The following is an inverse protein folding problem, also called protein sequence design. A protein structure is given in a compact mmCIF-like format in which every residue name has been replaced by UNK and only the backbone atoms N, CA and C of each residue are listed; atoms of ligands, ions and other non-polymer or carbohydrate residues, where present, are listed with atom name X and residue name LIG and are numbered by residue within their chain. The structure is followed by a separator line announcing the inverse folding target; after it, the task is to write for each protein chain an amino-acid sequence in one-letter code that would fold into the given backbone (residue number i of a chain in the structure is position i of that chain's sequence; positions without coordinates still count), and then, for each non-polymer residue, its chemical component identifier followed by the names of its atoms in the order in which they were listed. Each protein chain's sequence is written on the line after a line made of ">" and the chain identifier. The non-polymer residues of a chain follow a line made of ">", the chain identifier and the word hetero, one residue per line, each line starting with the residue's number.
data_IF_796466050835
#
_entry.id   IF_796466050835
#
_cell.length_a   1.000
_cell.length_b   1.000
_cell.length_c   1.000
_cell.angle_alpha   90.00
_cell.angle_beta   90.00
_cell.angle_gamma   90.00
#
_symmetry.space_group_name_H-M   'P 1'
#
loop_
_entity.id
_entity.type
_entity.pdbx_description
1 polymer ?
#
# COMPACT_ATOMS: atom_id res chain seq x y z
N UNK A 1 16.71 17.89 14.19
CA UNK A 1 15.70 17.88 13.75
C UNK A 1 15.66 19.72 13.31
N UNK A 2 14.94 18.98 11.95
CA UNK A 2 14.40 20.50 11.79
C UNK A 2 13.58 21.19 12.02
N UNK A 3 13.24 22.17 13.25
CA UNK A 3 11.69 22.63 13.57
C UNK A 3 10.92 23.29 12.54
N UNK A 4 10.81 23.54 11.10
CA UNK A 4 10.42 23.42 10.15
C UNK A 4 9.48 22.50 9.28
N UNK A 5 8.13 22.52 9.61
CA UNK A 5 6.68 21.35 8.95
C UNK A 5 7.18 21.14 7.06
N UNK A 6 7.73 22.83 6.90
CA UNK A 6 8.04 22.64 5.32
C UNK A 6 9.52 21.23 5.45
N UNK A 7 10.10 21.85 6.15
CA UNK A 7 11.45 20.57 5.64
C UNK A 7 11.30 19.70 5.92
N UNK A 8 10.31 18.99 7.13
CA UNK A 8 10.03 17.67 7.34
C UNK A 8 8.99 17.26 6.29
N UNK A 9 8.07 17.83 5.35
CA UNK A 9 7.33 17.67 4.20
C UNK A 9 8.54 17.16 3.26
N UNK A 10 9.29 17.69 3.14
CA UNK A 10 10.42 17.12 1.79
C UNK A 10 11.42 16.42 2.30
N UNK A 11 11.40 15.99 3.13
CA UNK A 11 11.78 14.81 3.58
C UNK A 11 11.09 13.49 3.15
N UNK A 12 9.88 14.03 3.87
CA UNK A 12 8.81 13.18 3.58
C UNK A 12 8.90 12.65 2.00
N UNK A 13 8.85 12.99 1.54
CA UNK A 13 8.63 12.72 -0.41
C UNK A 13 10.02 11.74 -0.64
N UNK A 14 11.27 11.44 0.51
CA UNK A 14 12.01 10.19 -0.16
C UNK A 14 11.02 8.68 0.17
N UNK A 15 10.41 8.81 1.04
CA UNK A 15 9.20 7.62 1.12
C UNK A 15 8.06 7.06 -0.30
N UNK A 16 7.95 7.99 -0.61
CA UNK A 16 6.88 7.82 -1.88
C UNK A 16 7.76 7.26 -3.08
N UNK A 17 9.24 7.94 -3.26
CA UNK A 17 9.96 7.68 -3.88
C UNK A 17 10.59 6.22 -3.88
N UNK A 18 11.16 5.94 -2.94
CA UNK A 18 11.64 4.48 -2.23
C UNK A 18 10.34 3.44 -2.57
N UNK A 19 9.21 3.54 -2.38
CA UNK A 19 8.24 2.77 -2.58
C UNK A 19 8.18 2.70 -4.52
N UNK A 20 8.00 3.66 -5.05
CA UNK A 20 7.65 3.33 -6.23
C UNK A 20 9.10 2.80 -7.18
N UNK A 21 10.25 3.19 -6.48
CA UNK A 21 11.58 1.82 -6.99
C UNK A 21 11.68 1.15 -6.61
N UNK A 22 10.83 0.22 -5.45
CA UNK A 22 10.69 -0.79 -5.11
C UNK A 22 9.55 -1.49 -5.86
N UNK A 23 8.37 -0.78 -6.26
CA UNK A 23 7.67 -1.41 -6.90
C UNK A 23 7.40 -1.59 -8.52
N UNK A 24 8.36 -0.52 -9.20
CA UNK A 24 9.13 -0.99 -10.20
C UNK A 24 9.90 -1.74 -10.55
N UNK A 25 10.86 -2.33 -9.95
CA UNK A 25 11.59 -3.35 -9.59
C UNK A 25 10.80 -4.61 -9.84
N UNK A 26 10.20 -4.31 -8.46
CA UNK A 26 9.23 -5.97 -8.24
C UNK A 26 8.05 -6.38 -9.62
N UNK A 27 7.55 -4.95 -10.11
CA UNK A 27 6.76 -5.38 -11.03
C UNK A 27 7.94 -6.11 -12.48
N UNK A 28 8.70 -5.12 -13.10
CA UNK A 28 9.41 -5.77 -14.39
C UNK A 28 10.23 -7.32 -14.00
N UNK A 29 10.33 -7.39 -12.53
CA UNK A 29 11.03 -8.55 -11.95
C UNK A 29 9.90 -9.97 -12.35
N UNK A 30 8.41 -9.76 -11.68
CA UNK A 30 7.57 -10.26 -11.78
C UNK A 30 7.17 -10.48 -13.00
N UNK A 31 7.03 -9.84 -13.92
CA UNK A 31 6.22 -9.47 -15.45
C UNK A 31 7.15 -10.29 -16.19
N UNK A 32 8.64 -10.09 -16.45
CA UNK A 32 9.86 -10.75 -16.94
C UNK A 32 9.82 -12.62 -16.30
N UNK A 33 9.97 -12.52 -15.14
CA UNK A 33 9.67 -14.21 -14.65
C UNK A 33 8.25 -14.62 -15.03
N UNK A 34 7.17 -14.22 -14.76
CA UNK A 34 5.75 -14.13 -14.99
C UNK A 34 5.98 -14.77 -16.84
N UNK A 35 6.20 -14.18 -17.81
CA UNK A 35 6.47 -14.21 -19.13
C UNK A 35 7.46 -15.80 -19.17
N UNK A 36 8.64 -15.48 -18.97
CA UNK A 36 9.38 -16.39 -19.22
C UNK A 36 9.26 -17.98 -18.72
N UNK A 37 8.60 -17.60 -17.45
CA UNK A 37 8.27 -19.40 -16.75
C UNK A 37 6.78 -19.68 -17.10
N UNK A 38 6.00 -18.77 -17.59
CA UNK A 38 4.56 -19.04 -18.07
C UNK A 38 3.80 -19.27 -16.66
N UNK A 39 3.99 -18.37 -15.48
CA UNK A 39 3.28 -17.84 -14.16
C UNK A 39 2.58 -16.88 -14.00
N UNK A 40 1.28 -17.33 -14.46
CA UNK A 40 0.26 -16.22 -14.29
C UNK A 40 -0.14 -15.12 -13.17
N UNK A 41 0.28 -16.07 -12.26
CA UNK A 41 0.30 -15.40 -10.58
C UNK A 41 0.72 -14.37 -10.62
N UNK A 42 2.34 -14.46 -11.07
CA UNK A 42 3.80 -13.63 -11.61
C UNK A 42 3.03 -12.66 -11.94
N UNK A 43 2.09 -13.05 -13.42
CA UNK A 43 1.66 -11.78 -14.29
C UNK A 43 0.84 -10.97 -13.17
N UNK A 44 -0.16 -11.30 -12.97
CA UNK A 44 -1.06 -10.76 -12.57
C UNK A 44 -0.42 -9.81 -11.36
N UNK A 45 0.27 -10.07 -10.20
CA UNK A 45 0.54 -9.96 -9.40
C UNK A 45 1.60 -8.79 -9.65
N UNK A 46 2.46 -8.59 -10.68
CA UNK A 46 3.11 -7.70 -11.38
C UNK A 46 2.55 -6.41 -11.58
N UNK A 47 1.30 -6.94 -12.24
CA UNK A 47 0.36 -5.57 -13.00
C UNK A 47 -0.16 -5.22 -11.55
N UNK A 48 -0.39 -5.70 -10.30
CA UNK A 48 -0.70 -5.12 -9.42
C UNK A 48 -0.20 -4.19 -8.80
N UNK A 49 1.34 -4.39 -8.74
CA UNK A 49 2.28 -3.44 -8.24
C UNK A 49 2.41 -2.29 -9.17
N UNK A 50 1.94 -2.13 -10.43
CA UNK A 50 1.82 -0.99 -11.23
C UNK A 50 0.93 -0.23 -10.75
N UNK A 51 -0.17 -0.71 -10.38
CA UNK A 51 -0.73 0.54 -9.77
C UNK A 51 -0.53 0.77 -8.66
N UNK A 52 -0.09 0.43 -7.59
CA UNK A 52 0.88 0.81 -6.17
C UNK A 52 1.76 2.21 -6.91
N UNK A 53 2.19 2.05 -8.20
CA UNK A 53 3.50 2.74 -8.52
C UNK A 53 2.20 4.46 -8.45
N UNK A 54 1.50 4.03 -9.03
CA UNK A 54 0.17 5.23 -9.71
C UNK A 54 0.02 5.73 -8.41
N UNK A 55 -0.81 5.01 -7.26
CA UNK A 55 -0.93 5.92 -5.84
C UNK A 55 0.12 6.46 -5.28
N UNK A 56 1.89 6.01 -5.38
CA UNK A 56 2.53 6.33 -4.89
C UNK A 56 2.76 7.76 -5.53
N UNK A 57 2.62 7.57 -6.95
CA UNK A 57 2.96 9.19 -7.62
C UNK A 57 2.26 9.89 -7.41
N UNK A 58 1.29 9.66 -6.99
CA UNK A 58 -0.19 10.89 -6.71
C UNK A 58 0.28 11.52 -5.43
N UNK A 59 0.66 10.56 -4.64
CA UNK A 59 1.48 10.60 -2.70
C UNK A 59 2.59 11.50 -3.11
N UNK A 60 3.07 11.89 -4.09
CA UNK A 60 4.32 12.42 -4.08
C UNK A 60 4.38 13.72 -4.83
N UNK A 61 3.25 14.00 -5.77
CA UNK A 61 2.86 15.12 -6.45
C UNK A 61 1.76 15.91 -4.58
N UNK A 62 1.46 15.23 -3.95
CA UNK A 62 0.84 15.42 -3.05
C UNK A 62 1.82 16.49 -1.99
N UNK A 63 2.74 15.50 -1.60
CA UNK A 63 3.70 16.13 -0.53
C UNK A 63 4.43 17.18 -1.47
N UNK A 64 4.58 17.16 -3.15
CA UNK A 64 5.56 18.04 -3.63
C UNK A 64 4.57 19.64 -3.03
N UNK A 65 3.50 19.18 -4.01
CA UNK A 65 2.45 20.74 -3.46
C UNK A 65 2.17 21.16 -2.11
N UNK A 66 2.28 20.05 -0.67
CA UNK A 66 2.03 20.28 0.09
C UNK A 66 3.14 21.47 1.06
N UNK A 67 4.82 21.36 0.64
CA UNK A 67 6.01 21.38 0.98
C UNK A 67 6.11 22.89 0.40
N UNK A 68 5.36 23.58 -0.55
CA UNK A 68 5.22 24.42 -0.94
C UNK A 68 4.72 25.40 0.15
N UNK A 69 5.67 27.06 -0.10
CA UNK A 69 5.82 27.83 0.80
C UNK A 69 4.57 28.65 0.43
N UNK A 70 4.06 29.33 1.72
CA UNK A 70 2.83 30.27 1.43
C UNK A 70 2.90 31.13 0.10
N UNK A 71 2.00 31.50 -0.30
CA UNK A 71 1.31 32.24 -1.91
C UNK A 71 0.28 33.15 -1.37
N UNK A 72 0.12 34.01 -2.78
CA UNK A 72 -0.54 35.14 -2.67
C UNK A 72 -2.44 34.27 -2.47
N UNK A 73 -2.63 33.07 -3.05
CA UNK A 73 -4.13 32.35 -2.83
C UNK A 73 -3.83 31.32 -1.69
N UNK A 74 -2.93 30.96 -1.03
CA UNK A 74 -2.88 29.88 0.23
C UNK A 74 -1.38 31.08 1.45
N UNK A 75 -2.10 32.03 1.91
CA UNK A 75 -1.79 32.67 2.84
C UNK A 75 -1.31 31.91 4.19
N UNK A 76 -2.03 30.68 4.36
CA UNK A 76 -1.79 29.76 5.58
C UNK A 76 -0.85 28.70 5.00
N UNK A 77 -0.07 28.85 4.02
CA UNK A 77 0.41 27.75 3.02
C UNK A 77 -0.20 26.42 2.69
N UNK A 78 0.29 25.77 1.93
CA UNK A 78 -0.26 24.30 1.29
C UNK A 78 -0.54 23.47 2.02
N UNK A 79 -0.05 23.56 3.37
CA UNK A 79 0.17 22.26 4.36
C UNK A 79 -1.22 21.36 4.47
N UNK A 80 -1.93 21.77 4.01
CA UNK A 80 -3.60 21.26 4.28
C UNK A 80 -3.88 19.99 2.73
N UNK A 81 -2.80 20.08 2.12
CA UNK A 81 -2.65 19.11 0.64
C UNK A 81 -2.19 18.26 0.86
N UNK A 82 -1.19 18.01 1.86
CA UNK A 82 -1.09 16.52 2.77
C UNK A 82 -2.16 15.56 3.04
N UNK A 83 -2.75 16.31 3.80
CA UNK A 83 -3.85 15.42 4.62
C UNK A 83 -5.31 15.22 3.44
N UNK A 84 -5.42 16.01 2.07
CA UNK A 84 -6.09 15.65 0.78
C UNK A 84 -5.35 14.52 0.43
N UNK A 85 -4.18 14.43 0.28
CA UNK A 85 -3.40 13.39 -0.29
C UNK A 85 -3.28 11.98 0.06
N UNK A 86 -3.50 12.52 1.57
CA UNK A 86 -3.32 10.72 2.35
C UNK A 86 -4.80 10.26 2.82
N UNK A 87 -6.16 10.96 1.85
CA UNK A 87 -7.28 10.86 1.87
C UNK A 87 -7.60 10.24 0.50
N UNK A 88 -6.77 10.63 -0.38
CA UNK A 88 -7.03 9.88 -1.91
C UNK A 88 -6.09 8.81 -1.95
N UNK A 89 -5.48 8.64 -0.81
CA UNK A 89 -4.18 7.04 -1.27
C UNK A 89 -4.95 6.02 -0.01
N UNK A 90 -5.78 6.64 1.09
CA UNK A 90 -6.39 5.72 1.69
C UNK A 90 -8.30 5.33 1.30
N UNK A 91 -8.62 6.52 0.50
CA UNK A 91 -9.35 5.80 -0.99
C UNK A 91 -9.03 4.96 -1.87
N UNK A 92 -7.81 5.08 -2.56
CA UNK A 92 -7.79 4.11 -3.49
C UNK A 92 -7.44 3.01 -2.42
N UNK A 93 -6.42 2.70 -1.51
CA UNK A 93 -6.17 1.57 -0.59
C UNK A 93 -8.11 0.80 -0.07
N UNK A 94 -8.75 1.62 0.04
CA UNK A 94 -10.31 1.12 -0.01
C UNK A 94 -10.72 0.21 -0.57
N UNK A 95 -10.60 0.68 -2.22
CA UNK A 95 -11.12 0.42 -3.36
C UNK A 95 -10.25 -0.84 -4.25
N UNK A 96 -9.49 -0.91 -3.78
CA UNK A 96 -8.41 -1.82 -3.97
C UNK A 96 -8.68 -2.93 -2.68
N UNK A 97 -8.78 -3.04 -1.66
CA UNK A 97 -9.07 -3.77 -0.54
C UNK A 97 -10.67 -4.31 -1.00
N UNK A 98 -11.77 -3.48 -1.21
CA UNK A 98 -12.45 -4.18 -1.69
C UNK A 98 -12.71 -4.95 -2.63
N UNK A 99 -12.11 -4.83 -3.83
CA UNK A 99 -11.96 -5.96 -4.91
C UNK A 99 -11.46 -7.00 -4.70
N UNK A 100 -9.96 -7.39 -4.04
CA UNK A 100 -9.67 -8.09 -3.22
C UNK A 100 -10.59 -8.92 -2.41
N UNK A 101 -11.20 -8.75 -1.65
CA UNK A 101 -12.38 -8.91 -0.86
C UNK A 101 -13.40 -9.25 -2.07
N UNK A 102 -13.93 -8.85 -3.13
CA UNK A 102 -14.76 -9.62 -3.77
C UNK A 102 -14.16 -10.56 -4.75
N UNK A 103 -12.99 -10.53 -5.04
CA UNK A 103 -12.32 -12.12 -5.87
C UNK A 103 -12.02 -13.18 -4.80
N UNK A 104 -11.62 -12.97 -3.31
CA UNK A 104 -11.71 -13.80 -2.50
C UNK A 104 -13.41 -14.39 -2.10
N UNK A 105 -14.06 -13.89 -2.00
CA UNK A 105 -15.74 -14.79 -1.90
C UNK A 105 -15.96 -14.97 -2.97
N UNK A 106 -15.52 -14.45 -4.86
CA UNK A 106 -15.70 -15.14 -5.55
C UNK A 106 -15.26 -16.49 -5.52
N UNK A 107 -13.98 -16.07 -5.18
CA UNK A 107 -13.36 -17.41 -5.32
C UNK A 107 -13.83 -18.56 -4.44
N UNK A 108 -14.40 -18.54 -3.25
CA UNK A 108 -14.78 -19.27 -2.00
C UNK A 108 -16.39 -19.89 -2.61
N UNK A 109 -17.16 -19.33 -3.27
CA UNK A 109 -18.04 -19.62 -3.99
C UNK A 109 -17.94 -20.38 -5.30
N UNK A 110 -17.32 -20.07 -6.28
CA UNK A 110 -16.76 -20.81 -7.43
C UNK A 110 -16.15 -22.17 -7.20
N UNK A 111 -15.17 -22.55 -6.34
CA UNK A 111 -14.35 -23.29 -5.73
C UNK A 111 -13.55 -23.36 -6.49
N UNK A 112 -13.19 -22.49 -7.31
CA UNK A 112 -11.70 -22.37 -8.19
C UNK A 112 -10.70 -22.57 -7.36
N UNK A 113 -9.78 -23.79 -7.57
CA UNK A 113 -8.62 -23.83 -7.08
C UNK A 113 -7.07 -22.95 -7.34
N UNK A 114 -6.54 -22.61 -6.76
CA UNK A 114 -5.31 -21.57 -6.71
C UNK A 114 -4.39 -22.43 -7.71
N UNK A 115 -3.94 -21.96 -8.71
CA UNK A 115 -2.86 -22.71 -9.21
C UNK A 115 -1.57 -23.57 -8.54
N UNK A 116 -1.28 -23.96 -8.77
CA UNK A 116 -0.09 -24.57 -8.16
C UNK A 116 1.01 -24.11 -9.09
N UNK A 117 2.00 -22.86 -8.56
CA UNK A 117 2.87 -21.97 -9.50
C UNK A 117 3.96 -22.15 -8.08
N UNK A 118 4.95 -22.92 -7.92
CA UNK A 118 5.85 -23.35 -6.93
C UNK A 118 6.72 -22.02 -7.14
N UNK A 119 7.17 -21.16 -8.42
CA UNK A 119 7.75 -20.10 -8.38
C UNK A 119 7.28 -18.47 -8.30
N UNK A 120 5.78 -18.63 -8.44
CA UNK A 120 5.05 -17.76 -7.75
C UNK A 120 5.29 -17.69 -6.12
N UNK A 121 5.37 -18.64 -5.75
CA UNK A 121 5.27 -18.53 -4.17
C UNK A 121 6.37 -17.77 -3.42
N UNK A 122 7.81 -18.94 -3.93
CA UNK A 122 8.94 -18.07 -3.74
C UNK A 122 9.25 -16.68 -4.61
N UNK A 123 8.42 -16.10 -5.58
CA UNK A 123 8.97 -14.82 -5.61
C UNK A 123 7.91 -13.79 -4.70
N UNK A 124 6.60 -14.19 -4.39
CA UNK A 124 5.65 -13.41 -3.56
C UNK A 124 6.58 -13.80 -2.21
N UNK A 125 7.07 -14.61 -1.55
CA UNK A 125 7.85 -14.41 -0.40
C UNK A 125 8.75 -13.40 -0.38
N UNK A 126 9.59 -13.55 -1.44
CA UNK A 126 10.94 -12.05 -1.61
C UNK A 126 9.96 -10.55 -2.12
N UNK A 127 8.73 -10.84 -2.63
CA UNK A 127 8.34 -9.41 -2.91
C UNK A 127 8.14 -8.78 -0.97
N UNK A 128 7.24 -9.97 -0.35
CA UNK A 128 6.76 -9.35 0.96
C UNK A 128 8.07 -9.19 1.96
N UNK A 129 8.86 -9.85 1.92
CA UNK A 129 10.50 -9.33 2.65
C UNK A 129 11.06 -8.16 1.49
N UNK A 130 10.81 -7.26 0.59
CA UNK A 130 11.31 -5.96 -0.15
C UNK A 130 10.77 -5.13 0.66
N UNK A 131 9.05 -5.65 0.78
CA UNK A 131 8.08 -4.52 0.89
C UNK A 131 7.68 -4.67 2.60
N UNK A 132 7.99 -5.26 3.14
CA UNK A 132 8.34 -4.78 4.74
C UNK A 132 9.43 -4.44 4.95
N UNK A 133 11.18 -4.50 4.33
CA UNK A 133 11.91 -3.69 4.18
C UNK A 133 11.43 -2.14 3.71
N UNK A 134 10.43 -2.09 3.07
CA UNK A 134 10.11 -0.47 2.44
C UNK A 134 9.53 0.18 3.19
N UNK A 135 8.26 -0.53 3.83
CA UNK A 135 7.19 -0.32 5.30
C UNK A 135 7.94 -0.13 6.29
N UNK A 136 9.40 -0.66 6.72
CA UNK A 136 9.82 -0.38 7.88
C UNK A 136 10.90 1.15 7.58
N UNK A 137 11.43 0.95 6.66
CA UNK A 137 11.69 2.29 5.95
C UNK A 137 11.08 3.44 6.53
N UNK A 138 9.91 3.29 5.26
CA UNK A 138 8.62 4.33 5.87
C UNK A 138 8.32 4.71 7.07
N UNK A 139 7.74 3.77 7.92
CA UNK A 139 7.46 3.88 8.93
C UNK A 139 8.03 4.74 9.87
N UNK A 140 9.52 4.27 10.03
CA UNK A 140 9.83 4.83 10.65
C UNK A 140 10.23 6.25 10.32
N UNK A 141 10.55 6.70 8.87
CA UNK A 141 10.78 7.89 8.44
C UNK A 141 9.51 8.46 8.29
N UNK A 142 8.26 8.10 8.30
CA UNK A 142 6.65 9.06 8.80
C UNK A 142 6.56 9.36 10.31
N UNK A 143 7.47 8.97 11.14
CA UNK A 143 7.07 8.68 12.60
C UNK A 143 8.34 10.20 12.82
N UNK A 144 9.49 10.01 12.11
CA UNK A 144 10.34 11.26 12.18
C UNK A 144 9.63 12.53 11.83
N UNK A 145 9.38 12.49 10.67
CA UNK A 145 8.97 13.91 9.88
C UNK A 145 7.52 14.13 10.59
N UNK A 146 6.61 13.12 11.28
CA UNK A 146 5.19 13.36 11.59
C UNK A 146 4.31 13.86 10.34
N UNK A 147 4.41 13.05 9.32
CA UNK A 147 3.75 13.03 8.30
C UNK A 147 2.25 12.10 8.00
N UNK A 148 1.44 11.99 8.00
CA UNK A 148 0.11 11.27 7.79
C UNK A 148 -0.03 10.38 6.12
N UNK A 149 0.67 11.67 5.44
CA UNK A 149 0.47 10.82 3.90
C UNK A 149 1.84 10.10 4.20
N UNK A 150 2.86 9.52 4.61
CA UNK A 150 3.86 8.93 4.62
C UNK A 150 3.36 7.59 5.89
N UNK A 151 2.47 8.26 6.57
CA UNK A 151 2.34 6.88 7.15
C UNK A 151 1.35 5.80 6.42
N UNK A 152 0.24 6.36 6.02
CA UNK A 152 -0.63 6.06 4.42
C UNK A 152 0.24 5.31 3.42
N UNK A 153 1.34 5.77 3.12
CA UNK A 153 2.02 5.11 2.30
C UNK A 153 2.74 3.91 3.05
N UNK A 154 3.50 4.31 4.30
CA UNK A 154 4.09 2.72 4.98
C UNK A 154 2.68 1.74 5.40
N UNK A 155 1.35 2.04 5.38
CA UNK A 155 0.47 1.03 5.77
C UNK A 155 0.34 0.13 4.15
N UNK A 156 0.09 0.71 3.42
CA UNK A 156 -0.34 0.52 2.02
C UNK A 156 0.77 -0.24 1.55
N UNK A 157 2.66 0.21 1.64
CA UNK A 157 3.51 -0.84 1.66
C UNK A 157 3.21 -2.28 2.69
N UNK A 158 2.62 -2.34 3.84
CA UNK A 158 2.60 -3.46 5.03
C UNK A 158 1.16 -3.97 4.06
N UNK A 159 0.40 -3.75 3.75
CA UNK A 159 -0.81 -4.50 2.83
C UNK A 159 0.06 -5.27 2.09
N UNK A 160 0.43 -4.78 0.81
CA UNK A 160 1.11 -5.43 -0.47
C UNK A 160 1.94 -6.70 0.29
N UNK A 161 2.77 -6.53 1.10
CA UNK A 161 3.79 -7.02 1.97
C UNK A 161 2.95 -8.79 2.43
N UNK A 162 1.79 -8.35 2.93
CA UNK A 162 0.76 -9.29 3.51
C UNK A 162 -0.27 -9.61 2.41
N UNK A 163 -0.11 -9.41 1.23
CA UNK A 163 -1.17 -10.32 -0.25
C UNK A 163 0.31 -10.78 -0.87
N UNK A 164 1.07 -10.36 -0.59
CA UNK A 164 2.07 -11.35 -1.44
C UNK A 164 2.68 -12.07 -0.49
N UNK A 165 2.67 -12.06 0.87
CA UNK A 165 3.08 -13.73 1.87
C UNK A 165 1.64 -14.57 1.62
N UNK A 166 0.69 -13.86 1.37
CA UNK A 166 -1.20 -14.81 1.16
C UNK A 166 -0.97 -15.31 0.49
N UNK A 167 -0.94 -14.94 -0.75
CA UNK A 167 -0.71 -15.64 -2.26
C UNK A 167 0.57 -16.32 -2.23
N UNK A 168 1.49 -16.54 -1.53
CA UNK A 168 2.62 -17.49 -1.29
C UNK A 168 2.31 -18.79 -0.12
N UNK A 169 1.93 -18.25 0.76
CA UNK A 169 1.12 -19.27 1.77
C UNK A 169 -0.60 -20.10 0.61
N UNK A 170 -1.15 -19.05 0.19
CA UNK A 170 -2.09 -19.50 -0.63
C UNK A 170 -1.55 -21.23 -1.46
N UNK A 171 -0.93 -20.83 -2.65
CA UNK A 171 0.00 -21.69 -3.48
C UNK A 171 0.42 -22.97 -2.65
N UNK A 172 1.24 -22.73 -1.12
CA UNK A 172 1.50 -24.15 -0.82
C UNK A 172 0.38 -24.60 -0.22
N UNK A 173 -0.61 -23.97 0.22
CA UNK A 173 -1.54 -24.65 0.84
C UNK A 173 -2.74 -25.31 -0.22
N UNK A 174 -2.85 -25.08 -1.77
CA UNK A 174 -3.19 -25.76 -2.47
C UNK A 174 -2.70 -27.07 -2.91
N UNK A 175 -0.95 -26.69 -2.98
CA UNK A 175 -0.34 -27.77 -3.37
C UNK A 175 -0.26 -29.01 -1.91
N UNK A 176 -0.88 -28.80 -0.80
CA UNK A 176 -1.13 -29.27 0.32
C UNK A 176 -2.43 -30.31 0.44
N UNK A 177 -3.20 -30.00 -0.92
CA UNK A 177 -4.67 -29.93 -1.01
C UNK A 177 -5.30 -29.15 0.48
N UNK A 178 -5.48 -27.94 1.26
CA UNK A 178 -5.56 -27.65 1.89
C UNK A 178 -6.36 -25.80 1.33
N UNK A 179 -6.87 -26.06 0.73
CA UNK A 179 -7.61 -24.57 0.13
C UNK A 179 -8.46 -23.67 1.05
N UNK A 180 -8.71 -24.32 1.73
CA UNK A 180 -9.46 -23.62 2.71
C UNK A 180 -8.72 -22.18 4.06
N UNK A 181 -7.36 -23.17 3.88
CA UNK A 181 -6.55 -22.24 4.50
C UNK A 181 -6.10 -20.95 4.31
N UNK A 182 -6.06 -20.81 3.08
CA UNK A 182 -5.98 -19.89 1.60
C UNK A 182 -6.53 -19.22 1.87
N UNK A 183 -8.26 -19.12 1.85
CA UNK A 183 -9.32 -18.15 1.73
C UNK A 183 -9.58 -17.37 3.03
N UNK A 184 -9.07 -18.00 4.52
CA UNK A 184 -9.55 -17.46 5.57
C UNK A 184 -8.26 -16.73 5.58
N UNK A 185 -6.89 -16.97 5.38
CA UNK A 185 -5.54 -15.85 5.34
C UNK A 185 -6.52 -14.91 4.71
N UNK A 186 -6.45 -14.76 3.18
CA UNK A 186 -7.31 -14.10 2.38
C UNK A 186 -8.23 -13.10 3.00
N UNK A 187 -9.15 -13.57 3.90
CA UNK A 187 -10.42 -12.99 4.46
C UNK A 187 -9.23 -12.09 5.42
N UNK A 188 -8.77 -12.02 6.15
CA UNK A 188 -8.05 -11.76 7.42
C UNK A 188 -7.34 -10.38 6.63
N UNK A 189 -6.50 -10.73 5.81
CA UNK A 189 -5.41 -9.79 5.64
C UNK A 189 -6.32 -8.21 4.69
N UNK A 190 -7.44 -9.22 4.17
CA UNK A 190 -8.58 -7.91 3.78
C UNK A 190 -9.50 -7.20 4.15
N UNK A 191 -9.87 -7.73 5.66
CA UNK A 191 -9.90 -6.91 6.53
C UNK A 191 -9.13 -6.16 7.58
N UNK A 192 -7.83 -6.19 7.26
CA UNK A 192 -7.01 -5.55 7.92
C UNK A 192 -6.66 -4.29 6.90
N UNK A 193 -6.80 -4.66 5.51
CA UNK A 193 -6.75 -3.50 5.25
C UNK A 193 -7.66 -2.57 4.50
N UNK A 194 -8.84 -2.82 4.33
CA UNK A 194 -10.46 -2.00 4.38
C UNK A 194 -10.25 -1.46 5.84
N UNK A 195 -9.61 -2.14 6.91
CA UNK A 195 -10.22 -1.62 8.29
C UNK A 195 -8.70 -0.26 8.45
N UNK A 196 -7.64 -0.65 8.03
CA UNK A 196 -6.24 0.47 7.97
C UNK A 196 -7.05 1.60 6.92
N UNK A 197 -6.93 1.50 6.03
CA UNK A 197 -7.77 2.37 4.79
C UNK A 197 -8.97 3.20 5.44
N UNK A 198 -10.16 2.95 6.22
CA UNK A 198 -10.97 3.86 6.43
C UNK A 198 -10.05 4.07 7.77
N UNK A 199 -9.64 3.91 8.32
CA UNK A 199 -9.18 4.45 9.85
C UNK A 199 -8.13 6.38 9.25
N UNK A 200 -7.18 5.68 7.96
CA UNK A 200 -6.46 6.75 7.36
C UNK A 200 -7.51 7.71 6.82
N UNK A 201 -8.54 7.14 6.09
CA UNK A 201 -9.57 8.21 5.29
C UNK A 201 -10.04 9.17 6.88
N UNK A 202 -10.67 8.28 7.73
CA UNK A 202 -11.42 9.07 8.67
C UNK A 202 -10.26 10.16 9.40
N UNK A 203 -9.22 9.72 9.40
CA UNK A 203 -8.52 10.93 10.28
C UNK A 203 -7.87 11.93 9.06
N UNK A 204 -7.47 11.72 7.89
CA UNK A 204 -7.31 12.54 6.79
C UNK A 204 -8.79 13.56 6.74
N UNK A 205 -10.35 13.12 6.52
CA UNK A 205 -11.27 13.91 6.85
C UNK A 205 -11.22 14.91 7.75
N UNK A 206 -11.34 14.06 9.25
CA UNK A 206 -11.37 15.10 10.31
C UNK A 206 -10.43 16.08 10.13
N UNK A 207 -8.74 15.97 10.00
CA UNK A 207 -8.10 16.89 9.67
C UNK A 207 -8.25 18.29 8.68
N UNK A 208 -8.89 17.63 7.18
CA UNK A 208 -9.72 18.83 6.55
C UNK A 208 -10.83 19.51 6.85
N UNK A 209 -11.60 19.07 7.80
CA UNK A 209 -13.03 19.58 8.81
C UNK A 209 -12.80 20.05 9.51
N UNK A 210 -11.28 20.73 10.06
CA UNK A 210 -10.85 21.37 10.76
C UNK A 210 -11.50 20.70 12.50
N UNK A 211 -11.47 19.62 12.41
CA UNK A 211 -12.71 19.12 13.65
C UNK A 211 -11.23 18.65 14.72
N UNK A 212 -11.22 19.34 16.26
CA UNK A 212 -10.38 19.26 17.04
C UNK A 212 -11.02 18.02 17.44
N UNK A 213 -10.10 16.73 17.61
CA UNK A 213 -10.42 15.51 18.43
C UNK A 213 -9.53 15.94 19.16
N UNK A 214 -9.48 15.48 20.93
CA UNK A 214 -8.33 15.41 22.25
C UNK A 214 -8.40 13.40 22.31
N UNK A 215 -7.28 12.73 21.51
CA UNK A 215 -6.88 11.77 22.22
C UNK A 215 -8.08 10.26 21.14
N UNK A 216 -7.05 9.47 20.73
CA UNK A 216 -6.80 7.98 20.36
C UNK A 216 -7.99 7.18 20.41
N UNK A 217 -8.33 6.44 19.17
CA UNK A 217 -8.51 5.39 19.06
C UNK A 217 -7.33 4.47 18.01
#
# INVERSE_FOLDING_TARGET
>A
MTQDPIENLKLAKRGPIVSIMAYLLLSIAKLLAGYLLNASSLIADGFNNLSDIVGNIALLIGLHLASQPADANHKFGHWKIEDLSSLITSFIMFIVGFQVLIQTIQSIFSGEQTPIDPIGAIVGILSALIMLGVYTFNKRLSKRVKSIALVAASKDNLSDAGTSLGTSVAIVAASLKLPIIDRLAALIITFFILKTSFDIFMESAFRLSDVFYSRHL
#
